data_IF_485138838067
#
_entry.id   IF_485138838067
#
_cell.length_a   1.000
_cell.length_b   1.000
_cell.length_c   1.000
_cell.angle_alpha   90.00
_cell.angle_beta   90.00
_cell.angle_gamma   90.00
#
_symmetry.space_group_name_H-M   'P 1'
#
loop_
_entity.id
_entity.type
_entity.pdbx_description
1 polymer ?
#
# COMPACT_ATOMS: atom_id res chain seq x y z
N UNK A 1 -21.25 -20.40 3.98
CA UNK A 1 -20.59 -20.38 2.47
C UNK A 1 -19.53 -21.62 2.31
N UNK A 2 -19.71 -22.07 1.23
CA UNK A 2 -18.70 -23.71 0.81
C UNK A 2 -17.55 -23.17 0.44
N UNK A 3 -16.56 -23.64 0.93
CA UNK A 3 -14.92 -22.98 0.59
C UNK A 3 -14.76 -22.80 -1.15
N UNK A 4 -15.58 -23.62 -2.37
CA UNK A 4 -15.41 -22.95 -3.35
C UNK A 4 -16.21 -21.96 -3.61
N UNK A 5 -16.93 -21.35 -3.10
CA UNK A 5 -17.70 -20.10 -3.07
C UNK A 5 -17.22 -19.24 -3.14
N UNK A 6 -16.16 -19.05 -1.78
CA UNK A 6 -15.54 -17.92 -1.66
C UNK A 6 -14.63 -17.74 -2.83
N UNK A 7 -13.67 -18.10 -3.11
CA UNK A 7 -12.78 -18.72 -4.06
C UNK A 7 -13.00 -18.17 -5.19
N UNK A 8 -14.30 -18.77 -5.72
CA UNK A 8 -14.87 -18.02 -6.94
C UNK A 8 -15.43 -16.68 -7.10
N UNK A 9 -15.94 -16.00 -5.73
CA UNK A 9 -16.92 -15.12 -5.84
C UNK A 9 -15.00 -13.62 -5.60
N UNK A 10 -14.59 -13.84 -4.89
CA UNK A 10 -13.44 -13.02 -5.12
C UNK A 10 -12.34 -13.22 -6.17
N UNK A 11 -12.05 -14.19 -6.60
CA UNK A 11 -11.30 -14.34 -8.06
C UNK A 11 -11.74 -13.97 -9.42
N UNK A 12 -13.10 -13.66 -9.42
CA UNK A 12 -13.40 -12.51 -10.44
C UNK A 12 -12.98 -10.88 -9.98
N UNK A 13 -12.75 -10.73 -8.83
CA UNK A 13 -13.09 -8.91 -8.12
C UNK A 13 -13.85 -8.73 -8.56
N UNK A 14 -15.41 -9.43 -8.47
CA UNK A 14 -16.56 -8.37 -7.96
C UNK A 14 -16.85 -8.35 -6.52
N UNK A 15 -16.42 -9.51 -5.58
CA UNK A 15 -15.93 -9.51 -4.36
C UNK A 15 -15.09 -9.30 -3.77
N UNK A 16 -14.69 -8.58 -2.69
CA UNK A 16 -13.03 -8.45 -2.41
C UNK A 16 -13.32 -8.52 -0.78
N UNK A 17 -12.14 -9.28 0.01
CA UNK A 17 -12.08 -9.75 1.37
C UNK A 17 -12.26 -8.10 2.10
N UNK A 18 -12.78 -7.44 2.20
CA UNK A 18 -12.76 -5.74 2.75
C UNK A 18 -12.42 -6.00 4.14
N UNK A 19 -11.26 -5.56 4.92
CA UNK A 19 -11.06 -5.43 6.48
C UNK A 19 -11.77 -4.29 6.94
N UNK A 20 -11.60 -3.26 6.25
CA UNK A 20 -11.90 -1.91 6.62
C UNK A 20 -11.89 -0.83 5.76
N UNK A 21 -12.72 -0.07 5.89
CA UNK A 21 -13.08 1.09 4.78
C UNK A 21 -13.24 2.32 6.14
N UNK A 22 -12.32 3.54 5.54
CA UNK A 22 -12.43 4.67 6.58
C UNK A 22 -12.07 5.80 5.90
N UNK A 23 -12.90 7.16 6.26
CA UNK A 23 -11.95 8.66 5.38
C UNK A 23 -11.19 9.32 6.62
N UNK A 24 -9.96 9.13 6.43
CA UNK A 24 -9.32 9.63 7.31
C UNK A 24 -8.11 10.73 6.71
N UNK A 25 -6.69 10.92 7.15
CA UNK A 25 -5.65 11.51 6.42
C UNK A 25 -4.57 10.32 6.32
N UNK A 26 -4.06 10.73 4.94
CA UNK A 26 -2.90 9.69 4.68
C UNK A 26 -1.47 10.63 5.33
N UNK A 27 -1.02 9.38 6.18
CA UNK A 27 -0.35 9.83 6.79
C UNK A 27 1.20 9.45 6.14
N UNK A 28 1.54 8.99 5.23
CA UNK A 28 3.07 8.54 4.93
C UNK A 28 2.89 8.51 3.20
N UNK A 29 4.19 8.81 2.94
CA UNK A 29 4.91 8.97 1.99
C UNK A 29 4.66 10.46 0.87
N UNK A 30 4.60 10.66 -0.04
CA UNK A 30 3.84 11.82 -1.09
C UNK A 30 2.95 12.28 -0.73
N UNK A 31 1.90 11.55 -0.52
CA UNK A 31 0.76 12.72 -0.43
C UNK A 31 0.25 12.56 1.06
N UNK A 32 1.39 12.52 1.63
CA UNK A 32 1.02 12.52 3.83
C UNK A 32 0.72 13.83 3.71
N UNK A 33 -0.68 13.84 4.84
CA UNK A 33 -1.07 15.27 4.88
C UNK A 33 -2.60 15.43 4.17
N UNK A 34 -2.98 14.52 2.92
CA UNK A 34 -4.15 15.37 1.99
C UNK A 34 -5.24 13.65 2.78
N UNK A 35 -6.66 14.63 2.58
CA UNK A 35 -7.29 13.58 2.94
C UNK A 35 -7.89 12.56 1.98
N UNK A 36 -8.12 11.02 2.42
CA UNK A 36 -8.40 10.54 1.44
C UNK A 36 -9.25 9.37 2.37
N UNK A 37 -9.90 8.67 1.54
CA UNK A 37 -10.80 6.97 1.53
C UNK A 37 -10.12 6.16 1.31
N UNK A 38 -10.06 5.67 2.48
CA UNK A 38 -9.07 4.10 2.43
C UNK A 38 -9.95 2.99 2.31
N UNK A 39 -9.37 2.08 1.80
CA UNK A 39 -10.10 0.46 1.36
C UNK A 39 -9.04 0.04 1.72
N UNK A 40 -8.95 -1.30 2.70
CA UNK A 40 -7.98 -1.69 3.22
C UNK A 40 -8.40 -3.64 3.11
N UNK A 41 -7.91 -3.75 1.78
CA UNK A 41 -8.09 -5.38 1.77
C UNK A 41 -7.39 -6.41 2.80
N UNK A 42 -7.80 -7.38 2.82
CA UNK A 42 -7.59 -8.76 3.47
C UNK A 42 -6.64 -9.59 2.35
N UNK A 43 -5.82 -10.55 3.65
CA UNK A 43 -5.00 -11.36 2.12
C UNK A 43 -3.47 -10.68 2.07
N UNK A 44 -2.69 -11.64 2.59
CA UNK A 44 -1.22 -11.16 2.48
C UNK A 44 -0.34 -12.34 2.57
N UNK A 45 0.60 -12.86 1.98
CA UNK A 45 1.12 -13.92 1.96
C UNK A 45 2.64 -13.95 2.11
N UNK A 46 2.77 -12.46 2.16
CA UNK A 46 4.59 -11.95 2.17
C UNK A 46 5.06 -12.08 3.23
N UNK A 47 4.81 -12.23 4.48
CA UNK A 47 4.65 -12.68 5.72
C UNK A 47 6.14 -11.14 6.52
N UNK A 48 5.86 -10.55 6.09
CA UNK A 48 6.62 -9.65 6.96
C UNK A 48 6.84 -9.74 8.55
N UNK A 49 7.67 -10.17 9.49
CA UNK A 49 7.96 -9.79 10.46
C UNK A 49 7.20 -8.98 11.36
N UNK A 50 7.62 -7.88 10.92
CA UNK A 50 7.55 -6.35 11.69
C UNK A 50 6.16 -5.85 11.02
N UNK A 51 5.31 -6.48 10.30
CA UNK A 51 4.04 -6.14 9.71
C UNK A 51 3.44 -5.65 11.06
N UNK A 52 2.67 -4.29 11.02
CA UNK A 52 1.70 -3.58 12.09
C UNK A 52 -0.07 -4.12 11.72
N UNK A 53 -0.03 -4.45 10.49
CA UNK A 53 -1.38 -5.64 10.09
C UNK A 53 -1.47 -6.83 9.84
N UNK A 54 -1.14 -7.47 10.96
CA UNK A 54 -0.67 -9.00 10.45
C UNK A 54 -2.68 -9.94 10.51
N UNK A 55 -3.25 -9.07 10.73
CA UNK A 55 -5.00 -9.53 10.54
C UNK A 55 -5.53 -9.44 9.77
N UNK A 56 -4.07 -8.87 8.59
CA UNK A 56 -5.01 -8.59 7.06
C UNK A 56 -4.32 -9.72 6.66
N UNK A 57 -3.66 -10.93 6.96
CA UNK A 57 -3.37 -11.58 6.54
C UNK A 57 -4.20 -13.21 5.95
N UNK A 58 -4.90 -13.67 6.84
CA UNK A 58 -5.99 -14.17 6.42
C UNK A 58 -7.49 -13.99 5.79
N UNK A 59 -7.38 -13.62 4.38
CA UNK A 59 -8.58 -13.35 3.88
C UNK A 59 -9.63 -13.89 4.14
N UNK A 60 -10.17 -14.82 4.79
CA UNK A 60 -10.70 -15.59 5.33
C UNK A 60 -11.81 -14.87 6.90
N UNK A 61 -10.77 -14.02 7.08
CA UNK A 61 -11.20 -13.69 8.40
C UNK A 61 -11.69 -12.22 8.01
N UNK A 62 -11.90 -12.16 6.63
CA UNK A 62 -12.48 -10.70 6.33
C UNK A 62 -13.82 -11.08 5.09
N UNK A 63 -14.86 -10.66 5.46
CA UNK A 63 -16.43 -11.32 4.76
C UNK A 63 -16.10 -10.69 3.11
N UNK A 64 -16.23 -11.53 2.27
CA UNK A 64 -16.04 -11.07 0.51
C UNK A 64 -17.13 -9.69 0.69
N UNK A 65 -17.05 -8.72 0.29
CA UNK A 65 -17.62 -7.69 0.34
C UNK A 65 -17.98 -7.05 -1.44
N UNK A 66 -19.14 -6.83 -2.08
CA UNK A 66 -19.48 -6.48 -3.17
C UNK A 66 -18.58 -5.12 -3.45
N UNK A 67 -17.85 -5.09 -4.56
CA UNK A 67 -17.11 -3.96 -4.63
C UNK A 67 -18.17 -2.65 -5.24
N UNK A 68 -19.52 -2.61 -5.29
CA UNK A 68 -20.22 -2.17 -5.82
C UNK A 68 -20.47 -0.85 -4.30
N UNK A 69 -20.92 -1.60 -3.18
CA UNK A 69 -21.35 -1.12 -1.77
C UNK A 69 -19.87 -0.54 -1.67
N UNK A 70 -18.55 -0.88 -1.46
CA UNK A 70 -17.54 -0.56 -1.20
C UNK A 70 -17.09 0.82 -2.20
N UNK A 71 -17.59 1.16 -3.33
CA UNK A 71 -16.96 2.22 -4.45
C UNK A 71 -19.01 3.35 -4.07
N UNK A 72 -19.62 2.88 -3.38
CA UNK A 72 -20.54 3.61 -3.06
C UNK A 72 -20.78 4.21 -1.82
N UNK A 73 -19.88 3.91 -0.75
CA UNK A 73 -19.57 4.56 0.26
C UNK A 73 -18.53 5.26 -0.05
N UNK A 74 -17.48 4.58 -0.41
CA UNK A 74 -15.95 5.27 -0.99
C UNK A 74 -16.65 6.98 -1.35
N UNK A 75 -17.21 6.78 -2.36
CA UNK A 75 -17.42 7.84 -3.29
C UNK A 75 -17.89 9.50 -2.63
N UNK A 76 -18.96 9.01 -1.45
CA UNK A 76 -19.34 9.86 -0.41
C UNK A 76 -18.71 10.59 0.33
N UNK A 77 -17.26 10.54 0.63
CA UNK A 77 -16.64 10.95 1.19
C UNK A 77 -15.01 11.88 0.50
N UNK A 78 -14.35 11.28 -0.29
CA UNK A 78 -13.49 11.80 -0.98
C UNK A 78 -13.77 11.93 -2.39
N UNK A 79 -12.21 12.03 -3.14
CA UNK A 79 -12.00 12.09 -4.31
C UNK A 79 -11.27 11.53 -4.46
N UNK A 80 -10.33 10.75 -3.34
CA UNK A 80 -9.39 10.53 -3.09
C UNK A 80 -9.42 8.86 -2.38
N UNK A 81 -8.79 7.70 -3.34
CA UNK A 81 -9.01 6.74 -2.67
C UNK A 81 -7.88 5.88 -2.94
N UNK A 82 -7.65 5.40 -1.42
CA UNK A 82 -5.96 4.60 -1.06
C UNK A 82 -6.84 2.96 -1.11
N UNK A 83 -6.11 2.40 -1.89
CA UNK A 83 -6.33 0.90 -1.75
C UNK A 83 -5.08 0.34 -1.38
N UNK A 84 -5.04 -0.46 -0.08
CA UNK A 84 -4.02 -0.94 0.64
C UNK A 84 -4.58 -2.17 1.31
N UNK A 85 -4.26 -2.64 2.37
CA UNK A 85 -4.62 -3.98 3.21
C UNK A 85 -3.33 -4.47 3.58
N UNK A 86 -3.54 -6.31 2.92
CA UNK A 86 -2.15 -7.32 3.18
C UNK A 86 -1.66 -6.80 1.94
N UNK A 87 -1.76 -7.33 0.66
CA UNK A 87 -1.28 -7.03 -0.32
C UNK A 87 -2.73 -6.90 -1.25
N UNK A 88 -2.95 -5.94 -1.79
CA UNK A 88 -3.88 -5.48 -2.47
C UNK A 88 -3.82 -6.04 -4.26
N UNK A 89 -2.71 -5.86 -4.65
CA UNK A 89 -2.47 -7.32 -5.97
C UNK A 89 -2.20 -8.91 -5.71
N UNK A 90 -2.70 -9.08 -4.70
CA UNK A 90 -3.08 -10.82 -4.58
C UNK A 90 -4.14 -11.12 -5.27
N UNK A 91 -5.40 -9.63 -5.32
CA UNK A 91 -6.62 -10.40 -6.22
C UNK A 91 -6.59 -9.59 -7.13
N UNK A 92 -8.00 -9.53 -8.36
CA UNK A 92 -8.12 -8.56 -9.09
C UNK A 92 -8.49 -7.36 -9.08
N UNK A 93 -8.41 -6.08 -9.30
CA UNK A 93 -8.56 -4.85 -8.66
C UNK A 93 -9.20 -4.20 -9.88
N UNK A 94 -8.96 -4.96 -11.23
CA UNK A 94 -9.80 -4.36 -12.57
C UNK A 94 -11.02 -3.86 -12.67
N UNK A 95 -12.31 -5.02 -11.68
CA UNK A 95 -13.33 -4.53 -11.33
C UNK A 95 -13.47 -3.05 -10.41
N UNK A 96 -12.57 -3.28 -9.32
CA UNK A 96 -12.77 -2.11 -8.36
C UNK A 96 -12.72 -0.65 -8.70
N UNK A 97 -11.38 -0.40 -9.71
CA UNK A 97 -10.73 0.33 -10.24
C UNK A 97 -11.46 1.20 -11.28
N UNK A 98 -12.42 0.72 -12.34
CA UNK A 98 -13.18 0.44 -13.08
C UNK A 98 -14.12 1.13 -12.38
N UNK A 99 -15.32 0.83 -11.57
CA UNK A 99 -15.96 1.61 -11.13
C UNK A 99 -15.28 3.45 -10.15
N UNK A 100 -14.22 2.81 -9.73
CA UNK A 100 -13.93 4.24 -9.37
C UNK A 100 -14.00 5.14 -9.93
N UNK A 101 -13.34 4.83 -11.09
CA UNK A 101 -12.78 5.37 -12.31
C UNK A 101 -14.07 6.43 -13.01
N UNK A 102 -15.07 5.65 -13.32
CA UNK A 102 -16.31 5.58 -13.86
C UNK A 102 -17.25 7.08 -13.05
N UNK A 103 -16.79 7.00 -11.94
CA UNK A 103 -17.02 8.16 -10.73
C UNK A 103 -16.05 9.27 -10.43
N UNK A 104 -14.92 9.41 -11.83
CA UNK A 104 -13.80 10.44 -11.57
C UNK A 104 -13.07 10.78 -10.57
N UNK A 105 -13.15 9.58 -9.59
CA UNK A 105 -11.90 9.48 -8.45
C UNK A 105 -10.91 8.80 -8.60
N UNK A 106 -9.77 9.81 -7.87
CA UNK A 106 -8.26 9.58 -8.13
C UNK A 106 -8.00 8.20 -7.84
N UNK A 107 -7.75 7.47 -7.88
CA UNK A 107 -7.07 6.14 -6.86
C UNK A 107 -5.80 5.22 -6.78
N UNK A 108 -5.19 5.60 -5.87
CA UNK A 108 -3.64 5.41 -4.98
C UNK A 108 -4.02 3.99 -4.65
N UNK A 109 -2.27 3.45 -5.31
CA UNK A 109 -2.01 1.49 -4.84
C UNK A 109 -1.11 2.15 -3.63
N UNK A 110 -1.05 1.27 -2.80
CA UNK A 110 -0.07 1.15 -2.04
C UNK A 110 0.13 -0.75 -1.68
N UNK A 111 1.24 -0.87 -2.23
CA UNK A 111 1.54 -2.38 -2.66
C UNK A 111 2.90 -2.84 -2.31
N UNK A 112 2.89 -4.30 -1.90
CA UNK A 112 4.75 -4.84 -2.08
C UNK A 112 5.02 -4.78 -3.51
N UNK A 113 4.06 -5.17 -4.68
CA UNK A 113 4.59 -5.29 -5.66
C UNK A 113 4.57 -6.47 -6.52
N UNK A 114 4.75 -7.73 -5.46
CA UNK A 114 4.88 -9.10 -5.47
C UNK A 114 3.91 -9.92 -6.63
N UNK A 115 2.80 -9.13 -6.63
CA UNK A 115 2.29 -9.69 -7.62
C UNK A 115 1.83 -9.31 -8.95
N UNK A 116 1.12 -9.71 -10.25
CA UNK A 116 1.05 -8.75 -11.32
C UNK A 116 -0.18 -7.87 -11.04
N UNK A 117 0.38 -7.11 -11.67
CA UNK A 117 -0.21 -5.16 -11.86
C UNK A 117 -1.93 -5.77 -12.25
N UNK A 118 -2.95 -5.28 -11.46
CA UNK A 118 -4.27 -5.81 -12.36
C UNK A 118 -4.74 -3.66 -11.63
N UNK A 119 -5.75 -3.40 -12.16
CA UNK A 119 -6.23 -2.16 -12.46
C UNK A 119 -5.83 -1.26 -12.80
N UNK A 120 -6.45 0.23 -12.69
CA UNK A 120 -6.00 1.25 -13.33
C UNK A 120 -5.56 2.26 -12.34
N UNK A 121 -4.53 2.86 -11.46
CA UNK A 121 -3.95 3.68 -10.57
C UNK A 121 -3.69 4.88 -10.93
N UNK A 122 -3.69 6.16 -10.36
CA UNK A 122 -3.25 7.34 -10.49
C UNK A 122 -1.97 7.32 -9.83
N UNK A 123 -1.75 6.78 -8.73
CA UNK A 123 -0.64 6.77 -7.87
C UNK A 123 -0.06 5.43 -7.68
N UNK A 124 1.05 4.63 -7.96
CA UNK A 124 1.55 3.20 -7.24
C UNK A 124 2.47 3.58 -6.14
N UNK A 125 2.27 3.22 -5.27
CA UNK A 125 3.48 3.08 -4.53
C UNK A 125 3.78 2.00 -3.94
N UNK A 126 4.95 1.91 -4.36
CA UNK A 126 6.03 0.56 -4.23
C UNK A 126 6.38 0.14 -3.06
N UNK A 127 6.00 -0.93 -1.82
CA UNK A 127 6.91 -0.37 -0.91
C UNK A 127 7.50 -1.86 -0.81
N UNK A 128 8.47 -2.16 -1.27
CA UNK A 128 8.87 -3.67 -1.84
C UNK A 128 9.87 -4.16 -0.28
N UNK A 129 9.79 -5.22 0.00
CA UNK A 129 9.79 -6.46 0.99
C UNK A 129 10.91 -7.19 0.19
N UNK A 130 11.63 -7.58 1.66
CA UNK A 130 13.56 -8.30 1.35
C UNK A 130 12.84 -10.09 1.47
N UNK A 131 11.57 -10.62 1.37
CA UNK A 131 11.09 -11.83 1.77
C UNK A 131 10.43 -12.11 0.48
N UNK A 132 10.07 -11.45 -0.61
CA UNK A 132 9.57 -11.86 -1.61
C UNK A 132 10.03 -10.81 -3.14
N UNK A 133 10.45 -10.59 -3.84
CA UNK A 133 11.09 -9.58 -5.14
C UNK A 133 9.61 -9.30 -5.88
N UNK A 134 9.25 -7.86 -5.76
CA UNK A 134 8.53 -7.33 -6.93
C UNK A 134 8.41 -7.83 -7.95
N UNK A 135 7.60 -7.43 -9.21
CA UNK A 135 7.43 -8.20 -10.57
C UNK A 135 7.61 -6.77 -10.86
N UNK A 136 8.81 -6.97 -12.03
CA UNK A 136 9.46 -5.96 -12.55
C UNK A 136 8.22 -4.61 -13.03
N UNK A 137 6.97 -4.92 -13.72
CA UNK A 137 5.80 -4.04 -13.89
C UNK A 137 6.12 -3.24 -12.48
N UNK A 138 6.11 -3.51 -11.69
CA UNK A 138 5.59 -2.81 -10.38
C UNK A 138 6.88 -1.85 -10.67
N UNK A 139 8.36 -2.13 -10.57
CA UNK A 139 9.25 -0.97 -10.57
C UNK A 139 9.15 0.26 -11.86
N UNK A 140 8.28 -0.40 -13.03
CA UNK A 140 8.21 0.33 -14.26
C UNK A 140 7.66 1.36 -14.13
N UNK A 141 6.53 1.10 -12.93
CA UNK A 141 5.29 2.31 -13.29
C UNK A 141 5.31 3.11 -11.65
N UNK A 142 5.67 2.51 -10.83
CA UNK A 142 6.15 3.11 -9.48
C UNK A 142 6.04 4.58 -9.55
N UNK A 143 5.51 5.86 -8.76
CA UNK A 143 5.35 6.73 -8.64
C UNK A 143 6.27 7.18 -7.17
N UNK A 144 5.95 6.42 -6.76
CA UNK A 144 6.65 6.34 -4.98
C UNK A 144 7.26 4.92 -4.66
N UNK A 145 8.65 4.81 -4.37
CA UNK A 145 9.38 3.99 -3.83
C UNK A 145 9.54 4.15 -2.24
N UNK A 146 8.78 3.36 -1.74
CA UNK A 146 8.90 3.62 0.34
C UNK A 146 9.43 2.34 0.44
N UNK A 147 10.35 2.42 0.91
CA UNK A 147 11.30 1.19 1.78
C UNK A 147 11.04 1.74 3.23
N UNK A 148 10.65 0.37 3.83
CA UNK A 148 10.49 0.27 5.18
C UNK A 148 12.10 0.14 5.99
N UNK A 149 12.87 0.79 6.74
CA UNK A 149 13.94 1.00 7.47
C UNK A 149 13.92 0.05 8.90
N UNK A 150 14.08 -0.85 9.19
CA UNK A 150 14.25 -1.74 10.26
C UNK A 150 15.84 -1.75 11.43
N UNK A 151 16.26 -1.66 10.12
CA UNK A 151 18.15 -1.63 10.84
C UNK A 151 18.68 -1.43 9.47
N UNK A 152 20.22 -1.15 9.91
CA UNK A 152 21.49 -0.52 8.92
C UNK A 152 21.51 -1.33 7.71
N UNK A 153 21.32 -2.46 7.90
CA UNK A 153 20.76 -3.01 6.26
C UNK A 153 20.37 -2.49 5.70
N UNK A 154 18.91 -2.18 5.81
CA UNK A 154 17.95 -2.08 4.94
C UNK A 154 17.83 -0.62 4.09
N UNK A 155 19.39 0.39 4.66
CA UNK A 155 19.56 0.86 3.41
C UNK A 155 20.17 0.36 2.04
N UNK A 156 21.10 -0.64 2.47
CA UNK A 156 21.64 -1.33 1.48
C UNK A 156 20.90 -1.80 0.07
N UNK A 157 19.54 -2.19 0.69
CA UNK A 157 18.28 -2.85 0.05
C UNK A 157 17.62 -1.86 -0.73
N UNK A 158 17.43 -0.30 0.00
CA UNK A 158 17.09 0.57 -0.54
C UNK A 158 17.46 1.06 -1.46
N UNK A 159 18.90 1.35 -1.84
CA UNK A 159 19.82 1.26 -2.84
C UNK A 159 19.65 0.49 -4.38
N UNK A 160 19.86 -0.91 -3.33
CA UNK A 160 19.27 -1.55 -4.27
C UNK A 160 17.98 -1.61 -5.24
N UNK A 161 17.11 -1.46 -4.77
CA UNK A 161 15.61 -1.42 -4.76
C UNK A 161 15.82 0.03 -5.97
N UNK A 162 16.07 1.19 -5.55
CA UNK A 162 16.05 2.37 -6.28
C UNK A 162 16.82 2.26 -7.45
N UNK A 163 17.63 1.68 -7.74
CA UNK A 163 18.40 1.45 -9.13
C UNK A 163 17.30 1.12 -10.42
N UNK A 164 16.35 -0.19 -9.60
CA UNK A 164 15.37 -0.68 -10.77
C UNK A 164 14.15 0.43 -11.22
N UNK A 165 13.72 1.19 -10.45
CA UNK A 165 12.67 2.01 -10.66
C UNK A 165 12.97 3.21 -11.55
N UNK A 166 11.86 3.87 -12.42
CA UNK A 166 11.80 5.07 -13.30
C UNK A 166 12.62 5.75 -12.31
N UNK A 167 13.17 7.13 -13.30
CA UNK A 167 14.06 8.04 -13.33
C UNK A 167 12.66 9.46 -12.07
N UNK A 168 11.45 9.51 -12.64
CA UNK A 168 10.41 9.80 -12.01
C UNK A 168 9.95 9.74 -10.70
N UNK A 169 10.22 8.25 -10.28
CA UNK A 169 9.68 8.43 -8.83
C UNK A 169 10.64 8.64 -7.60
N UNK A 170 9.37 8.44 -6.81
CA UNK A 170 9.74 9.54 -5.76
C UNK A 170 10.31 8.85 -4.27
N UNK A 171 11.64 8.91 -3.90
CA UNK A 171 11.91 7.75 -3.08
C UNK A 171 11.89 8.09 -1.58
N UNK A 172 11.40 7.50 -0.62
CA UNK A 172 11.12 7.33 0.81
C UNK A 172 11.37 6.48 1.73
N UNK A 173 12.51 6.93 2.74
CA UNK A 173 13.04 5.96 3.96
C UNK A 173 11.74 6.07 5.07
N UNK A 174 11.22 4.97 5.29
CA UNK A 174 10.56 5.30 6.54
C UNK A 174 10.67 4.63 7.64
N UNK A 175 10.73 5.08 8.68
CA UNK A 175 11.28 3.63 10.02
C UNK A 175 10.46 2.36 10.27
N UNK A 176 10.69 1.99 10.53
CA UNK A 176 9.27 0.56 11.29
C UNK A 176 8.96 1.30 12.11
N UNK A 177 7.62 1.48 12.67
CA UNK A 177 6.98 1.88 13.84
C UNK A 177 7.96 1.34 15.07
N UNK A 178 8.08 0.36 16.18
CA UNK A 178 8.75 -0.09 17.01
C UNK A 178 10.18 0.45 17.18
N UNK A 179 11.00 0.77 15.67
CA UNK A 179 12.25 1.12 15.95
C UNK A 179 12.67 2.18 15.52
N UNK A 180 11.10 3.12 15.64
CA UNK A 180 11.53 4.73 14.75
C UNK A 180 12.44 5.86 15.93
N UNK A 181 12.29 5.38 16.96
CA UNK A 181 13.10 5.91 18.03
C UNK A 181 14.83 5.89 17.27
N UNK A 182 15.31 4.59 17.74
CA UNK A 182 16.37 4.28 16.80
C UNK A 182 16.91 4.32 15.85
N UNK A 183 16.03 4.33 14.74
CA UNK A 183 15.99 4.61 13.37
C UNK A 183 15.90 5.83 12.82
N UNK A 184 15.35 6.71 13.21
CA UNK A 184 14.60 7.98 12.67
C UNK A 184 16.14 8.88 12.68
N UNK A 185 17.15 8.98 13.59
CA UNK A 185 18.51 9.92 13.18
C UNK A 185 19.29 9.34 12.12
N UNK A 186 19.56 7.99 12.20
CA UNK A 186 19.98 7.42 11.27
C UNK A 186 19.59 7.46 10.03
N UNK A 187 17.83 8.07 9.47
CA UNK A 187 17.09 7.55 8.20
C UNK A 187 17.63 9.67 8.26
N UNK A 188 17.38 10.26 9.25
CA UNK A 188 18.10 11.61 8.82
C UNK A 188 19.44 12.01 8.10
N UNK A 189 20.27 11.45 9.00
CA UNK A 189 21.90 11.18 8.44
C UNK A 189 22.18 11.40 7.09
N UNK A 190 21.12 9.36 6.81
CA UNK A 190 21.13 9.22 5.56
C UNK A 190 20.56 9.61 4.65
N UNK A 191 19.78 10.79 4.44
CA UNK A 191 19.02 11.62 3.70
C UNK A 191 19.99 13.03 3.49
N UNK A 192 20.09 13.54 4.52
CA UNK A 192 20.86 14.60 4.55
C UNK A 192 22.39 14.50 3.70
N UNK A 193 23.01 13.10 3.76
CA UNK A 193 23.96 12.76 2.58
C UNK A 193 23.77 12.11 1.37
N UNK A 194 22.24 11.68 0.85
CA UNK A 194 21.86 11.24 -0.38
C UNK A 194 20.34 11.77 -0.78
N UNK A 195 20.46 13.53 -1.04
CA UNK A 195 19.37 14.15 -1.30
C UNK A 195 18.17 13.55 -2.27
N UNK A 196 18.54 12.56 -2.59
CA UNK A 196 17.42 12.05 -3.69
C UNK A 196 16.56 11.37 -2.75
N UNK A 197 16.37 10.77 -1.87
CA UNK A 197 15.82 10.05 -0.79
C UNK A 197 14.99 11.22 0.12
N UNK A 198 13.85 10.96 0.66
CA UNK A 198 13.22 12.00 1.85
C UNK A 198 12.68 11.21 2.77
N UNK A 199 12.85 11.65 4.36
CA UNK A 199 11.80 10.74 5.18
C UNK A 199 10.29 11.24 4.76
N UNK A 200 10.32 9.95 5.38
CA UNK A 200 8.44 9.33 5.39
C UNK A 200 7.83 9.14 6.89
N UNK A 201 7.31 9.62 7.14
CA UNK A 201 6.87 9.68 8.53
C UNK A 201 5.17 8.44 8.54
N UNK A 202 4.82 8.19 9.25
CA UNK A 202 3.81 7.57 9.78
C UNK A 202 2.87 8.47 10.31
N UNK A 203 2.84 9.78 10.14
CA UNK A 203 2.28 10.70 11.05
C UNK A 203 0.79 10.73 11.13
N UNK A 204 -0.25 10.01 10.93
CA UNK A 204 -1.55 9.49 11.21
C UNK A 204 -1.43 9.05 12.96
N UNK A 205 -0.48 7.92 13.15
CA UNK A 205 0.20 7.09 14.53
C UNK A 205 0.47 8.45 15.60
N UNK A 206 1.13 9.23 14.95
CA UNK A 206 1.27 10.82 16.31
C UNK A 206 0.34 11.51 16.02
N UNK A 207 -1.08 11.71 15.06
CA UNK A 207 -2.40 12.28 15.26
C UNK A 207 -3.59 11.32 16.37
N UNK A 208 -2.80 10.39 16.09
CA UNK A 208 -3.45 9.43 17.07
C UNK A 208 -5.41 8.62 15.58
N UNK A 209 -5.36 8.46 14.47
CA UNK A 209 -6.36 8.92 13.95
C UNK A 209 -5.91 7.63 12.84
N UNK A 210 -6.80 6.66 12.17
CA UNK A 210 -6.49 5.44 11.50
C UNK A 210 -6.09 5.56 10.54
#
# INVERSE_FOLDING_TARGET
MSKNNFDHEVSSGKMLPLMEAFYTIQGEGFHKGSAAYFIRIGGCDVGCHWCDVKESWDPKSHPPTDIRKIVKQASNFSDTIVVTGGEPLMWNMKPLTTLLKEKNLKVHLETSGVYDVTGKWDWFCLSPKKNKNPKKKSYEIADELKVIIYNKHDFKFAEKESKKINSKCKLFLQPEWSKRDQIMPLIVDYVMKNPKWKVSLQTHKYLKIP
#
